data_IF_201989504350
#
_entry.id   IF_201989504350
#
_cell.length_a   1.000
_cell.length_b   1.000
_cell.length_c   1.000
_cell.angle_alpha   90.00
_cell.angle_beta   90.00
_cell.angle_gamma   90.00
#
_symmetry.space_group_name_H-M   'P 1'
#
loop_
_entity.id
_entity.type
_entity.pdbx_description
1 polymer ?
#
# COMPACT_ATOMS: atom_id res chain seq x y z
N UNK A 1 2.51 71.30 -16.67
CA UNK A 1 3.92 72.25 -16.67
C UNK A 1 5.00 70.96 -16.58
N UNK A 2 5.44 71.29 -18.21
CA UNK A 2 6.28 71.12 -19.10
C UNK A 2 8.08 70.62 -17.61
N UNK A 3 8.60 69.88 -18.24
CA UNK A 3 10.09 69.95 -19.32
C UNK A 3 11.08 69.91 -19.10
N UNK A 4 12.34 68.72 -19.61
CA UNK A 4 12.57 68.94 -20.99
C UNK A 4 13.55 67.83 -20.67
N UNK A 5 14.03 66.94 -21.48
CA UNK A 5 14.67 66.40 -22.30
C UNK A 5 16.18 66.69 -21.80
N UNK A 6 17.14 65.75 -21.74
CA UNK A 6 18.14 65.81 -23.41
C UNK A 6 18.89 64.81 -23.12
N UNK A 7 19.27 64.10 -24.47
CA UNK A 7 20.21 63.20 -24.99
C UNK A 7 21.71 64.05 -24.55
N UNK A 8 22.77 62.78 -24.06
CA UNK A 8 24.08 63.13 -25.39
C UNK A 8 24.59 61.74 -25.59
N UNK A 9 25.03 61.44 -26.94
CA UNK A 9 26.27 59.98 -26.84
C UNK A 9 27.32 60.35 -26.75
N UNK A 10 28.39 59.99 -26.34
CA UNK A 10 29.17 59.55 -27.14
C UNK A 10 30.47 58.34 -27.09
N UNK A 11 31.32 57.92 -27.90
CA UNK A 11 31.79 56.64 -28.60
C UNK A 11 33.09 56.35 -27.57
N UNK A 12 33.39 55.35 -27.86
CA UNK A 12 34.87 54.45 -28.07
C UNK A 12 35.12 54.24 -27.28
N UNK A 13 36.34 53.05 -27.61
CA UNK A 13 37.38 52.17 -27.80
C UNK A 13 37.12 51.22 -27.09
N UNK A 14 37.78 50.08 -28.13
CA UNK A 14 38.43 49.08 -27.40
C UNK A 14 39.65 48.68 -26.86
N UNK A 15 40.00 48.22 -25.73
CA UNK A 15 41.04 47.39 -26.01
C UNK A 15 41.38 46.00 -24.94
N UNK A 16 42.03 45.09 -26.10
CA UNK A 16 42.09 43.95 -25.77
C UNK A 16 43.06 43.71 -24.39
N UNK A 17 42.53 43.22 -23.68
CA UNK A 17 43.44 42.90 -22.52
C UNK A 17 43.36 40.86 -22.02
N UNK A 18 44.37 40.29 -22.99
CA UNK A 18 44.90 39.18 -22.30
C UNK A 18 45.20 38.67 -21.23
N UNK A 19 44.85 38.14 -19.70
CA UNK A 19 45.60 38.03 -18.80
C UNK A 19 45.26 36.20 -18.60
N UNK A 20 46.00 35.79 -17.34
CA UNK A 20 46.12 34.21 -17.85
C UNK A 20 45.25 33.25 -16.50
N UNK A 21 45.02 32.18 -16.62
CA UNK A 21 44.54 31.48 -15.61
C UNK A 21 45.08 31.41 -14.18
N UNK A 22 44.84 31.22 -13.44
CA UNK A 22 45.14 31.51 -12.24
C UNK A 22 43.80 30.34 -11.45
N UNK A 23 44.09 28.97 -11.14
CA UNK A 23 43.52 28.03 -10.52
C UNK A 23 43.43 28.64 -9.34
N UNK A 24 42.51 29.15 -8.79
CA UNK A 24 41.95 29.24 -6.99
C UNK A 24 41.03 27.79 -7.59
N UNK A 25 41.55 26.76 -6.11
CA UNK A 25 41.25 26.04 -5.79
C UNK A 25 40.67 26.39 -4.52
N UNK A 26 39.26 26.56 -4.93
CA UNK A 26 38.11 26.71 -3.54
C UNK A 26 37.76 24.95 -3.59
N UNK A 27 38.09 25.24 -2.09
CA UNK A 27 37.50 23.68 -1.13
C UNK A 27 36.19 24.30 -0.95
N UNK A 28 35.15 23.73 -1.58
CA UNK A 28 33.55 23.76 -1.32
C UNK A 28 33.65 22.81 -0.58
N UNK A 29 33.17 23.06 0.82
CA UNK A 29 32.29 22.06 1.72
C UNK A 29 31.30 22.64 1.34
N UNK A 30 30.46 21.20 1.14
CA UNK A 30 29.09 21.11 0.82
C UNK A 30 28.39 20.28 -0.38
N UNK A 31 29.05 18.85 -0.32
CA UNK A 31 28.41 17.94 -1.12
C UNK A 31 27.37 17.53 -0.59
N UNK A 32 26.09 18.23 -1.02
CA UNK A 32 24.79 17.80 -1.55
C UNK A 32 24.93 16.40 -2.08
N UNK A 33 24.51 15.32 -0.86
CA UNK A 33 24.92 14.11 -1.01
C UNK A 33 23.45 13.44 -2.94
N UNK A 34 24.49 13.50 -3.77
CA UNK A 34 23.20 13.31 -4.75
C UNK A 34 22.09 11.95 -4.59
N UNK A 35 21.14 12.04 -4.41
CA UNK A 35 20.02 10.76 -3.61
C UNK A 35 20.16 10.06 -5.17
N UNK A 36 21.68 9.15 -5.51
CA UNK A 36 21.70 8.46 -6.33
C UNK A 36 20.73 6.50 -6.28
N UNK A 37 19.92 6.79 -5.12
CA UNK A 37 19.27 5.60 -4.60
C UNK A 37 18.23 4.89 -5.92
N UNK A 38 17.59 5.95 -6.66
CA UNK A 38 16.19 5.39 -7.97
C UNK A 38 17.04 4.67 -8.92
N UNK A 39 16.56 3.95 -9.56
CA UNK A 39 17.10 2.99 -9.87
C UNK A 39 16.65 3.49 -11.52
N UNK A 40 17.75 3.72 -12.33
CA UNK A 40 17.60 4.57 -13.52
C UNK A 40 16.97 3.71 -14.41
N UNK A 41 15.79 4.35 -15.78
CA UNK A 41 15.59 3.70 -16.88
C UNK A 41 17.13 3.77 -17.76
N UNK A 42 16.69 3.04 -18.91
CA UNK A 42 17.51 2.48 -19.48
C UNK A 42 17.59 3.96 -20.51
N UNK A 43 18.92 4.39 -21.24
CA UNK A 43 18.35 5.39 -22.59
C UNK A 43 18.19 4.68 -23.74
N UNK A 44 17.17 4.88 -24.45
CA UNK A 44 17.02 4.78 -25.84
C UNK A 44 15.39 3.48 -24.96
N UNK A 45 15.32 3.19 -23.94
CA UNK A 45 13.99 2.12 -24.03
C UNK A 45 12.60 3.22 -24.26
N UNK A 46 12.29 1.84 -24.96
CA UNK A 46 10.75 1.98 -25.97
C UNK A 46 9.45 1.81 -24.56
N UNK A 47 8.74 2.36 -25.15
CA UNK A 47 6.95 2.22 -24.67
C UNK A 47 6.79 1.24 -24.36
N UNK A 48 5.98 0.27 -23.34
CA UNK A 48 5.36 -0.81 -23.33
C UNK A 48 3.82 -0.86 -23.71
N UNK A 49 4.04 -1.61 -24.69
CA UNK A 49 3.04 -1.86 -25.75
C UNK A 49 2.14 0.07 -26.12
N UNK A 50 3.20 0.73 -26.59
CA UNK A 50 2.74 2.33 -27.15
C UNK A 50 2.21 2.84 -25.77
N UNK A 51 2.08 2.45 -24.31
CA UNK A 51 0.96 3.30 -23.64
C UNK A 51 2.06 4.52 -23.15
N UNK A 52 1.44 5.59 -22.97
CA UNK A 52 1.93 6.45 -22.21
C UNK A 52 2.01 6.45 -20.54
N UNK A 53 1.54 5.77 -19.77
CA UNK A 53 2.09 5.12 -18.75
C UNK A 53 0.70 4.35 -17.98
N UNK A 54 1.41 3.78 -16.79
CA UNK A 54 0.67 2.82 -15.94
C UNK A 54 0.37 3.62 -15.02
N UNK A 55 -1.04 3.44 -14.30
CA UNK A 55 -1.28 3.97 -13.23
C UNK A 55 -1.37 2.95 -12.00
N UNK A 56 -0.66 3.12 -11.18
CA UNK A 56 -0.86 2.32 -10.06
C UNK A 56 -1.36 2.38 -8.42
N UNK A 57 -2.11 2.14 -7.83
CA UNK A 57 -3.04 2.21 -6.25
C UNK A 57 -2.55 1.51 -5.36
N UNK A 58 -2.05 1.99 -4.50
CA UNK A 58 -1.45 2.20 -2.76
C UNK A 58 -1.96 2.36 -1.93
N UNK A 59 -1.96 1.89 -0.86
CA UNK A 59 -1.70 2.53 0.58
C UNK A 59 -0.86 3.38 1.13
N UNK A 60 -0.56 4.16 1.85
CA UNK A 60 0.14 4.85 2.83
C UNK A 60 -0.08 3.95 4.32
N UNK A 61 0.36 2.47 3.85
CA UNK A 61 0.18 1.69 5.22
C UNK A 61 1.31 0.75 4.91
N UNK A 62 2.24 0.33 5.89
CA UNK A 62 3.58 -0.68 5.68
C UNK A 62 3.15 -2.25 5.20
N UNK A 63 1.60 -2.23 5.40
CA UNK A 63 0.86 -3.65 4.73
C UNK A 63 1.57 -3.56 3.17
N UNK A 64 1.61 -1.99 2.42
CA UNK A 64 1.99 -1.97 1.21
C UNK A 64 3.38 -1.94 0.81
N UNK A 65 4.24 -2.10 1.52
CA UNK A 65 5.74 -1.65 1.44
C UNK A 65 6.27 -2.53 0.51
N UNK A 66 6.16 -3.47 -0.73
CA UNK A 66 6.51 -3.54 -1.89
C UNK A 66 6.43 -2.38 -2.98
N UNK A 67 5.00 -1.96 -2.64
CA UNK A 67 4.82 -0.55 -3.12
C UNK A 67 5.18 0.74 -3.36
N UNK A 68 5.67 0.85 -1.44
CA UNK A 68 6.00 1.99 -1.28
C UNK A 68 7.75 1.97 -1.75
N UNK A 69 8.34 1.20 -1.26
CA UNK A 69 9.90 0.37 -1.64
C UNK A 69 10.12 0.76 -2.83
N UNK A 70 8.97 -0.13 -4.14
CA UNK A 70 9.20 0.13 -5.32
C UNK A 70 9.16 1.55 -6.07
N UNK A 71 8.37 2.53 -5.91
CA UNK A 71 7.84 3.07 -6.08
C UNK A 71 9.59 4.38 -5.66
N UNK A 72 9.67 4.44 -4.23
CA UNK A 72 10.66 4.99 -3.69
C UNK A 72 12.07 4.66 -4.21
N UNK A 73 12.65 3.59 -4.65
CA UNK A 73 13.65 3.21 -5.10
C UNK A 73 13.18 3.04 -7.07
N UNK A 74 12.12 3.26 -7.39
CA UNK A 74 12.37 3.51 -9.21
C UNK A 74 11.98 2.01 -9.75
N UNK A 75 11.76 1.14 -8.96
CA UNK A 75 11.71 -0.23 -9.84
C UNK A 75 10.52 -0.48 -10.45
N UNK A 76 9.72 0.29 -10.61
CA UNK A 76 8.30 0.28 -11.48
C UNK A 76 8.89 1.07 -12.83
N UNK A 77 9.01 2.25 -12.83
CA UNK A 77 10.25 2.76 -13.79
C UNK A 77 11.11 2.43 -14.27
N UNK A 78 11.88 1.36 -14.00
CA UNK A 78 12.89 1.09 -14.85
C UNK A 78 11.89 -0.43 -15.34
N UNK A 79 11.77 -1.01 -14.95
CA UNK A 79 10.75 -2.05 -15.81
C UNK A 79 10.01 -1.57 -16.33
N UNK A 80 9.08 -0.19 -16.74
CA UNK A 80 8.46 0.23 -17.51
C UNK A 80 9.31 0.96 -18.32
N UNK A 81 10.14 1.29 -18.22
CA UNK A 81 11.28 2.03 -19.05
C UNK A 81 10.56 3.38 -19.38
N UNK A 82 10.37 3.66 -20.81
CA UNK A 82 9.81 4.68 -21.45
C UNK A 82 8.17 4.85 -20.88
N UNK A 83 7.50 4.33 -20.61
CA UNK A 83 6.05 4.53 -19.82
C UNK A 83 6.21 4.63 -18.07
N UNK A 84 5.29 6.06 -18.30
CA UNK A 84 5.67 6.45 -17.23
C UNK A 84 4.58 5.63 -15.88
N UNK A 85 5.50 5.88 -14.49
CA UNK A 85 4.73 5.10 -13.50
C UNK A 85 4.19 6.15 -13.08
N UNK A 86 2.75 6.35 -12.82
CA UNK A 86 1.38 7.10 -11.86
C UNK A 86 1.36 6.43 -10.64
N UNK A 87 1.43 7.36 -9.60
CA UNK A 87 0.98 6.73 -8.50
C UNK A 87 -0.60 7.45 -7.88
N UNK A 88 -0.93 6.38 -7.34
CA UNK A 88 -2.47 7.69 -6.24
C UNK A 88 -2.62 6.43 -5.39
N UNK A 89 -2.08 7.35 -4.72
CA UNK A 89 -3.03 6.80 -2.69
C UNK A 89 -3.67 6.69 -2.23
N UNK A 90 -4.30 6.01 -1.81
CA UNK A 90 -5.98 5.54 -1.28
C UNK A 90 -5.67 5.55 0.33
N UNK A 91 -7.05 5.39 1.46
CA UNK A 91 -6.98 5.39 2.60
C UNK A 91 -7.64 3.96 2.58
N UNK A 92 -8.62 3.19 1.76
CA UNK A 92 -8.92 2.12 2.38
C UNK A 92 -9.29 1.63 0.87
N UNK A 93 -9.85 -0.05 0.78
CA UNK A 93 -10.25 -0.56 -0.28
C UNK A 93 -11.31 -0.07 -1.01
N UNK A 94 -12.51 -0.22 -0.59
CA UNK A 94 -13.67 0.67 -1.30
C UNK A 94 -13.33 1.49 -2.56
N UNK A 95 -12.33 2.75 -2.06
CA UNK A 95 -12.36 3.93 -3.03
C UNK A 95 -11.47 3.15 -3.84
N UNK A 96 -10.65 2.64 -3.65
CA UNK A 96 -9.46 1.86 -4.76
C UNK A 96 -10.28 1.04 -6.11
N UNK A 97 -11.40 0.06 -4.96
CA UNK A 97 -11.83 -0.80 -6.04
C UNK A 97 -12.53 0.56 -7.19
N UNK A 98 -13.29 1.48 -6.62
CA UNK A 98 -13.73 2.89 -7.19
C UNK A 98 -13.28 3.14 -8.44
N UNK A 99 -11.86 3.44 -8.02
CA UNK A 99 -10.87 3.69 -8.78
C UNK A 99 -10.69 3.01 -10.06
N UNK A 100 -10.22 1.51 -10.16
CA UNK A 100 -10.04 0.79 -11.03
C UNK A 100 -11.16 0.19 -11.52
N UNK A 101 -12.47 0.07 -11.19
CA UNK A 101 -13.73 0.08 -11.99
C UNK A 101 -13.86 1.47 -13.19
N UNK A 102 -13.19 2.74 -12.84
CA UNK A 102 -13.44 3.99 -13.51
C UNK A 102 -12.47 3.74 -14.45
N UNK A 103 -11.26 3.63 -14.40
CA UNK A 103 -9.71 3.06 -15.38
C UNK A 103 -8.71 4.37 -14.75
N UNK A 104 -9.47 5.07 -13.21
CA UNK A 104 -8.43 6.13 -12.31
C UNK A 104 -6.94 5.60 -12.18
N UNK A 105 -6.90 3.64 -12.09
CA UNK A 105 -5.77 3.19 -11.93
C UNK A 105 -5.88 1.89 -13.07
N UNK A 106 -4.81 1.36 -13.20
CA UNK A 106 -5.23 0.31 -14.08
C UNK A 106 -4.70 -1.14 -13.29
N UNK A 107 -3.85 -0.88 -11.62
CA UNK A 107 -3.04 -2.19 -11.36
C UNK A 107 -2.91 -1.51 -10.03
N UNK A 108 -3.24 -2.24 -8.67
CA UNK A 108 -3.13 -1.79 -7.55
C UNK A 108 -3.18 -2.66 -6.05
N UNK A 109 -2.38 -2.17 -5.09
CA UNK A 109 -2.28 -3.01 -4.13
C UNK A 109 -3.48 -2.73 -2.95
N UNK A 110 -3.92 -4.08 -2.72
CA UNK A 110 -5.42 -3.74 -1.91
C UNK A 110 -5.36 -5.18 -1.07
N UNK A 111 -6.31 -4.77 0.21
CA UNK A 111 -6.78 -5.78 0.81
C UNK A 111 -7.59 -6.72 0.43
N UNK A 112 -7.77 -8.62 0.90
CA UNK A 112 -8.70 -9.28 0.24
C UNK A 112 -10.05 -9.13 0.49
N UNK A 113 -10.80 -8.31 1.51
CA UNK A 113 -12.04 -8.15 1.55
C UNK A 113 -12.56 -7.33 0.25
N UNK A 114 -11.84 -5.98 -0.06
CA UNK A 114 -12.42 -5.45 -1.12
C UNK A 114 -12.09 -5.51 -2.42
N UNK A 115 -11.57 -6.93 -2.48
CA UNK A 115 -11.18 -7.28 -4.02
C UNK A 115 -12.04 -8.37 -3.99
N UNK A 116 -12.55 -9.24 -2.99
CA UNK A 116 -13.56 -10.41 -3.13
C UNK A 116 -14.59 -9.43 -3.44
N UNK A 117 -15.18 -8.08 -2.79
CA UNK A 117 -16.26 -7.54 -2.57
C UNK A 117 -16.46 -6.53 -3.93
N UNK A 118 -15.19 -6.17 -4.98
CA UNK A 118 -15.39 -6.04 -5.93
C UNK A 118 -15.82 -6.76 -7.29
N UNK A 119 -14.73 -7.82 -7.08
CA UNK A 119 -15.04 -9.30 -8.03
C UNK A 119 -16.56 -9.59 -7.68
N UNK A 120 -17.15 -9.95 -6.71
CA UNK A 120 -18.25 -10.68 -6.69
C UNK A 120 -19.68 -9.62 -7.04
N UNK A 121 -19.27 -8.20 -6.82
CA UNK A 121 -20.22 -7.55 -6.98
C UNK A 121 -20.24 -7.18 -9.07
N UNK A 122 -19.21 -7.20 -9.12
CA UNK A 122 -19.16 -6.95 -10.80
C UNK A 122 -19.49 -8.52 -11.38
N UNK A 123 -19.85 -9.67 -10.71
CA UNK A 123 -20.27 -10.63 -11.10
C UNK A 123 -18.66 -11.92 -11.82
N UNK A 124 -17.81 -11.11 -11.65
CA UNK A 124 -16.56 -11.63 -11.82
C UNK A 124 -15.88 -10.76 -12.74
N UNK A 125 -16.55 -9.88 -13.55
CA UNK A 125 -15.95 -9.07 -14.58
C UNK A 125 -14.60 -8.23 -14.15
N UNK A 126 -14.80 -6.91 -13.31
CA UNK A 126 -13.87 -6.28 -13.50
C UNK A 126 -12.49 -6.90 -13.21
N UNK A 127 -11.44 -7.47 -11.99
CA UNK A 127 -10.69 -7.55 -12.01
C UNK A 127 -9.96 -8.68 -11.63
N UNK A 128 -8.52 -9.12 -11.31
CA UNK A 128 -8.09 -10.08 -11.19
C UNK A 128 -7.14 -9.70 -10.19
N UNK A 129 -6.32 -10.88 -8.66
CA UNK A 129 -5.82 -10.79 -7.84
C UNK A 129 -4.36 -11.52 -9.26
N UNK A 130 -3.28 -10.80 -9.12
CA UNK A 130 -2.04 -11.72 -10.02
C UNK A 130 -1.27 -11.44 -9.03
N UNK A 131 -1.16 -11.45 -7.95
CA UNK A 131 0.20 -11.37 -7.18
C UNK A 131 -0.13 -11.63 -5.69
N UNK A 132 0.95 -12.01 -4.65
CA UNK A 132 0.45 -11.19 -3.17
C UNK A 132 1.62 -10.27 -2.82
N UNK A 133 1.28 -9.17 -1.61
CA UNK A 133 2.32 -8.24 -1.40
C UNK A 133 2.90 -8.83 0.04
N UNK A 134 1.89 -8.84 1.10
CA UNK A 134 2.46 -9.27 2.64
C UNK A 134 1.14 -10.03 3.06
N UNK A 135 1.70 -10.59 4.03
CA UNK A 135 0.89 -10.88 5.59
C UNK A 135 0.92 -10.21 6.67
N UNK A 136 -0.03 -10.75 7.58
CA UNK A 136 0.07 -10.33 9.02
C UNK A 136 0.22 -8.61 9.13
N UNK A 137 0.62 -7.94 10.14
CA UNK A 137 0.40 -6.89 10.56
C UNK A 137 -0.58 -6.01 11.13
N UNK A 138 -1.75 -6.94 11.66
CA UNK A 138 -3.07 -6.58 11.86
C UNK A 138 -3.04 -6.51 13.17
N UNK A 139 -3.90 -5.76 14.47
CA UNK A 139 -3.70 -5.82 15.66
C UNK A 139 -5.13 -5.23 15.80
N UNK A 140 -5.73 -5.83 17.32
CA UNK A 140 -6.73 -5.05 18.37
C UNK A 140 -5.53 -4.15 19.02
N UNK A 141 -5.50 -3.12 18.69
CA UNK A 141 -5.05 -2.03 20.03
C UNK A 141 -6.20 -1.24 20.67
N UNK A 142 -5.92 -1.50 22.02
CA UNK A 142 -6.91 -1.39 23.12
C UNK A 142 -6.49 0.11 24.28
N UNK A 143 -6.94 0.83 24.84
CA UNK A 143 -6.98 1.70 26.09
C UNK A 143 -6.83 0.67 27.45
N UNK A 144 -5.67 0.44 27.63
CA UNK A 144 -5.53 -0.69 28.52
C UNK A 144 -6.20 -0.21 30.59
N UNK A 145 -6.70 0.96 30.04
CA UNK A 145 -7.19 1.49 31.49
C UNK A 145 -8.87 1.13 31.07
N UNK A 146 -9.47 1.05 30.10
CA UNK A 146 -10.86 0.28 30.06
C UNK A 146 -11.39 -0.99 29.45
N UNK A 147 -9.88 -1.73 28.86
CA UNK A 147 -10.14 -3.09 28.20
C UNK A 147 -9.01 -3.73 28.92
N UNK A 148 -9.10 -4.70 29.39
CA UNK A 148 -7.96 -5.33 30.03
C UNK A 148 -8.24 -6.98 29.17
N UNK A 149 -8.98 -7.34 29.38
CA UNK A 149 -9.09 -8.95 28.32
C UNK A 149 -10.09 -8.37 27.16
N UNK A 150 -9.76 -9.46 26.05
CA UNK A 150 -11.23 -9.66 25.22
C UNK A 150 -12.72 -9.64 25.60
N UNK A 151 -12.66 -9.95 26.59
CA UNK A 151 -14.67 -9.84 26.99
C UNK A 151 -15.15 -8.69 27.19
N UNK A 152 -14.24 -7.77 27.33
CA UNK A 152 -14.12 -6.14 28.07
C UNK A 152 -14.48 -5.09 26.96
N UNK A 153 -14.23 -6.09 25.93
CA UNK A 153 -14.66 -5.31 24.47
C UNK A 153 -16.10 -4.91 24.10
N UNK A 154 -16.74 -5.79 24.81
CA UNK A 154 -18.46 -5.77 25.03
C UNK A 154 -18.65 -4.42 25.56
N UNK A 155 -19.10 -3.96 24.67
CA UNK A 155 -20.04 -2.34 25.28
C UNK A 155 -19.05 -1.32 25.05
N UNK A 156 -17.98 -1.24 23.96
CA UNK A 156 -16.60 -0.63 24.33
C UNK A 156 -16.92 -0.02 22.35
N UNK A 157 -16.13 1.19 22.05
CA UNK A 157 -16.21 1.77 20.91
C UNK A 157 -14.82 1.28 20.06
N UNK A 158 -15.20 0.41 19.51
CA UNK A 158 -13.66 0.15 18.71
C UNK A 158 -13.54 0.16 17.27
N UNK A 159 -12.69 0.84 16.48
CA UNK A 159 -12.78 1.66 15.15
C UNK A 159 -11.56 0.72 14.42
N UNK A 160 -12.61 0.55 12.83
CA UNK A 160 -11.90 0.06 12.04
C UNK A 160 -12.10 0.86 10.23
N UNK A 161 -11.11 0.67 9.43
CA UNK A 161 -10.79 1.50 8.74
C UNK A 161 -12.29 2.45 7.38
N UNK A 162 -13.08 1.10 7.21
CA UNK A 162 -14.40 1.82 6.37
C UNK A 162 -14.90 0.29 6.65
N UNK A 163 -15.99 0.82 6.35
CA UNK A 163 -17.43 -0.70 6.03
C UNK A 163 -16.77 -1.61 4.97
N UNK A 164 -16.52 -2.41 5.39
CA UNK A 164 -16.18 -3.71 4.05
C UNK A 164 -14.35 -3.42 3.73
N UNK A 165 -13.92 -2.53 4.16
CA UNK A 165 -12.69 -2.90 4.66
C UNK A 165 -12.01 -4.50 5.37
N UNK A 166 -11.22 -4.79 4.63
CA UNK A 166 -10.69 -6.16 5.60
C UNK A 166 -10.35 -6.19 7.04
N UNK A 167 -10.04 -4.86 7.72
CA UNK A 167 -9.91 -5.17 9.15
C UNK A 167 -11.51 -4.69 9.75
N UNK A 168 -12.27 -3.75 8.96
CA UNK A 168 -13.74 -4.50 9.57
C UNK A 168 -14.49 -5.13 9.43
N UNK A 169 -14.05 -6.20 8.18
CA UNK A 169 -14.69 -7.93 7.96
C UNK A 169 -14.35 -8.70 8.86
N UNK A 170 -12.95 -8.70 9.35
CA UNK A 170 -12.18 -9.26 9.91
C UNK A 170 -12.82 -9.30 11.83
N UNK A 171 -12.91 -7.45 12.21
CA UNK A 171 -13.25 -7.45 13.61
C UNK A 171 -14.99 -8.23 13.61
N UNK A 172 -16.16 -7.82 12.59
CA UNK A 172 -17.14 -8.16 12.88
C UNK A 172 -16.99 -10.03 12.60
N UNK A 173 -16.66 -10.37 11.54
CA UNK A 173 -16.49 -11.68 11.76
C UNK A 173 -16.17 -12.21 13.34
N UNK A 174 -14.66 -11.56 14.15
CA UNK A 174 -14.63 -11.69 15.55
C UNK A 174 -15.85 -11.30 16.65
N UNK A 175 -16.43 -10.46 16.31
CA UNK A 175 -17.41 -9.97 17.22
C UNK A 175 -18.75 -11.29 17.24
N UNK A 176 -18.99 -11.65 16.01
CA UNK A 176 -19.72 -12.64 15.90
C UNK A 176 -19.67 -13.95 15.99
N UNK A 177 -18.18 -14.38 16.51
CA UNK A 177 -17.55 -15.64 16.75
C UNK A 177 -17.68 -15.41 18.39
N UNK A 178 -17.40 -14.37 19.12
CA UNK A 178 -17.55 -14.14 20.23
C UNK A 178 -19.47 -13.98 20.68
N UNK A 179 -20.10 -14.54 19.69
CA UNK A 179 -21.91 -14.66 19.71
C UNK A 179 -22.47 -13.02 20.14
N UNK A 180 -21.66 -12.19 19.88
CA UNK A 180 -21.97 -11.16 20.07
C UNK A 180 -22.85 -10.61 18.87
N UNK A 181 -23.87 -9.55 19.24
CA UNK A 181 -24.53 -8.98 17.94
C UNK A 181 -23.99 -7.52 17.55
N UNK A 182 -23.85 -7.51 16.08
CA UNK A 182 -23.83 -6.16 15.51
C UNK A 182 -24.24 -5.64 13.79
N UNK A 183 -24.75 -4.58 13.93
CA UNK A 183 -25.38 -4.61 12.82
C UNK A 183 -24.39 -4.00 11.79
N UNK A 184 -24.00 -5.06 11.06
CA UNK A 184 -22.79 -4.68 9.87
C UNK A 184 -22.66 -3.29 9.40
N UNK A 185 -24.02 -2.41 8.87
CA UNK A 185 -23.75 -0.98 8.27
C UNK A 185 -24.04 -0.21 9.02
N UNK A 186 -24.36 0.00 10.24
CA UNK A 186 -24.67 0.82 11.32
C UNK A 186 -23.57 0.33 12.05
N UNK A 187 -22.42 -0.32 12.59
CA UNK A 187 -21.79 -0.49 13.39
C UNK A 187 -22.46 -0.47 15.11
N UNK A 188 -23.44 -0.53 15.13
CA UNK A 188 -24.06 -0.39 16.37
C UNK A 188 -24.22 -1.55 16.85
N UNK A 189 -24.75 -2.04 18.27
CA UNK A 189 -25.11 -3.41 18.84
C UNK A 189 -23.95 -3.34 20.15
N UNK A 190 -23.83 -5.06 20.32
CA UNK A 190 -23.10 -5.39 21.64
C UNK A 190 -21.28 -4.50 21.40
N UNK A 191 -20.79 -4.40 20.68
CA UNK A 191 -20.46 -3.53 20.79
C UNK A 191 -20.11 -2.37 19.25
N UNK A 192 -19.98 -0.93 19.49
CA UNK A 192 -19.96 0.27 18.86
C UNK A 192 -18.67 -0.04 17.38
N UNK A 193 -19.25 -0.49 16.24
CA UNK A 193 -17.88 -0.38 15.51
C UNK A 193 -17.66 0.89 15.21
N UNK A 194 -16.96 1.76 14.83
CA UNK A 194 -16.43 3.25 14.60
C UNK A 194 -16.01 2.91 12.93
N UNK A 195 -16.29 3.27 11.79
CA UNK A 195 -15.79 3.58 10.79
C UNK A 195 -14.78 4.72 10.73
N UNK A 196 -13.55 4.50 10.86
CA UNK A 196 -12.11 5.98 10.85
C UNK A 196 -11.15 5.64 10.14
N UNK A 197 -10.86 6.51 9.40
CA UNK A 197 -9.60 6.41 8.91
C UNK A 197 -8.62 6.13 9.32
N UNK A 198 -7.33 5.71 9.10
CA UNK A 198 -6.38 5.18 9.58
C UNK A 198 -5.53 6.22 10.14
N UNK A 199 -5.91 7.65 9.52
CA UNK A 199 -4.92 8.81 9.71
C UNK A 199 -5.49 9.62 10.92
N UNK A 200 -6.92 9.45 10.74
CA UNK A 200 -7.36 10.37 12.06
C UNK A 200 -7.94 9.39 13.18
N UNK A 201 -7.62 7.61 12.77
CA UNK A 201 -7.86 6.87 14.26
C UNK A 201 -6.89 7.77 15.43
N UNK A 202 -5.51 7.50 15.57
CA UNK A 202 -4.68 7.96 16.49
C UNK A 202 -5.14 8.79 17.28
N UNK A 203 -5.64 10.04 16.68
CA UNK A 203 -6.64 11.34 17.49
C UNK A 203 -7.29 10.94 18.02
N UNK A 204 -8.55 10.26 17.53
CA UNK A 204 -9.39 9.77 18.32
C UNK A 204 -9.20 8.83 19.28
N UNK A 205 -8.71 8.01 19.04
CA UNK A 205 -7.82 7.22 20.14
C UNK A 205 -7.11 8.12 21.17
N UNK A 206 -6.55 9.01 21.18
CA UNK A 206 -5.55 10.39 22.10
C UNK A 206 -6.82 10.71 23.00
N UNK A 207 -8.02 11.32 22.23
CA UNK A 207 -9.02 12.34 22.39
C UNK A 207 -10.01 11.18 23.69
N UNK A 208 -10.24 10.12 23.23
CA UNK A 208 -11.37 9.19 24.19
C UNK A 208 -12.59 8.69 23.51
N UNK A 209 -12.34 8.95 22.35
CA UNK A 209 -13.71 9.03 21.25
C UNK A 209 -13.73 7.99 20.51
N UNK A 210 -12.49 6.96 20.91
CA UNK A 210 -13.00 5.06 20.61
C UNK A 210 -11.84 5.13 21.84
N UNK A 211 -11.96 3.47 21.98
CA UNK A 211 -11.59 2.87 23.32
C UNK A 211 -10.46 1.47 22.73
N UNK A 212 -10.91 1.97 21.20
CA UNK A 212 -9.58 1.04 21.31
C UNK A 212 -9.91 1.05 19.08
N UNK A 213 -8.92 -0.12 18.50
CA UNK A 213 -9.03 -0.30 16.90
C UNK A 213 -8.83 -1.30 16.72
N UNK A 214 -9.50 -2.04 15.93
CA UNK A 214 -8.82 -2.86 14.83
C UNK A 214 -8.19 -2.69 13.42
N UNK A 215 -6.74 -2.26 13.32
CA UNK A 215 -6.53 -1.68 12.30
C UNK A 215 -4.83 -2.76 11.78
N UNK A 216 -4.10 -1.77 10.50
CA UNK A 216 -3.15 -2.76 10.24
C UNK A 216 -2.08 -1.48 10.69
N UNK A 217 -0.85 -1.90 10.38
CA UNK A 217 0.77 -0.83 10.65
C UNK A 217 0.24 0.03 9.00
N UNK A 218 1.01 1.31 9.77
CA UNK A 218 1.95 1.34 11.09
C UNK A 218 0.77 1.77 12.34
N UNK A 219 -0.71 2.00 11.69
CA UNK A 219 -2.04 2.32 12.61
C UNK A 219 -1.71 1.73 14.25
N UNK A 220 -1.54 0.26 14.39
CA UNK A 220 -1.27 -0.67 15.12
C UNK A 220 -0.43 0.28 16.54
N UNK A 221 1.21 0.43 15.21
CA UNK A 221 1.57 0.80 16.40
C UNK A 221 1.61 2.18 16.76
N UNK A 222 1.14 3.12 16.41
CA UNK A 222 0.90 4.32 16.82
C UNK A 222 0.07 4.81 17.87
N UNK A 223 -0.88 3.84 17.66
CA UNK A 223 -1.78 3.47 18.64
C UNK A 223 -1.24 3.13 20.32
N UNK A 224 -0.05 2.01 20.17
CA UNK A 224 0.71 1.88 21.28
C UNK A 224 1.99 2.78 21.48
N UNK A 225 2.25 3.89 20.37
CA UNK A 225 3.15 5.06 21.26
C UNK A 225 2.54 5.87 22.12
N UNK A 226 1.07 5.43 21.94
CA UNK A 226 0.25 6.64 22.59
C UNK A 226 -0.70 5.69 23.76
N UNK A 227 0.24 4.66 24.49
CA UNK A 227 -0.76 4.18 25.79
C UNK A 227 -1.23 2.49 25.18
N UNK A 228 -1.26 2.49 24.01
CA UNK A 228 -2.21 1.49 23.98
C UNK A 228 -1.42 -0.20 24.14
N UNK A 229 -2.95 -0.99 24.43
CA UNK A 229 -2.10 -2.14 24.23
C UNK A 229 -2.41 -3.18 23.29
N UNK A 230 -1.78 -3.91 23.00
CA UNK A 230 -2.01 -4.72 22.03
C UNK A 230 -2.89 -6.08 22.57
N UNK A 231 -4.02 -6.00 22.32
CA UNK A 231 -4.52 -7.17 22.99
C UNK A 231 -5.17 -8.23 21.94
N UNK A 232 -5.02 -8.22 20.66
CA UNK A 232 -5.08 -9.31 20.06
C UNK A 232 -4.09 -9.04 19.02
N UNK A 233 -3.19 -10.02 18.35
CA UNK A 233 -2.70 -9.70 17.23
C UNK A 233 -3.59 -10.69 16.31
N UNK A 234 -4.00 -10.51 15.03
CA UNK A 234 -5.01 -11.26 14.26
C UNK A 234 -4.91 -12.53 13.54
N UNK A 235 -2.82 -12.63 13.68
CA UNK A 235 -2.02 -13.50 12.99
C UNK A 235 -2.67 -15.19 13.98
N UNK A 236 -3.47 -14.45 14.96
CA UNK A 236 -3.41 -15.39 16.02
C UNK A 236 -4.34 -16.11 15.82
N UNK A 237 -5.26 -15.58 15.26
CA UNK A 237 -6.50 -16.28 14.93
C UNK A 237 -6.56 -17.12 13.18
N UNK A 238 -5.41 -17.42 12.55
CA UNK A 238 -4.84 -17.84 10.85
C UNK A 238 -3.99 -19.34 11.38
N UNK A 239 -4.49 -20.44 10.68
CA UNK A 239 -3.52 -21.56 10.87
C UNK A 239 -2.23 -20.89 10.07
N UNK A 240 -1.26 -21.51 10.85
CA UNK A 240 0.04 -21.40 10.84
C UNK A 240 0.49 -19.67 10.89
N UNK A 241 -0.85 -18.71 11.67
CA UNK A 241 -0.51 -17.03 11.58
C UNK A 241 0.01 -16.87 10.29
N UNK A 242 -0.60 -17.22 9.55
CA UNK A 242 -0.72 -16.84 7.98
C UNK A 242 -1.92 -16.23 7.39
N UNK A 243 -2.05 -15.44 6.52
CA UNK A 243 -2.98 -14.81 6.26
C UNK A 243 -2.86 -13.69 5.32
N UNK A 244 -3.72 -13.81 4.05
CA UNK A 244 -2.98 -12.13 3.31
C UNK A 244 -3.63 -11.22 3.80
N UNK A 245 -2.77 -9.96 3.77
CA UNK A 245 -3.41 -8.84 4.37
C UNK A 245 -3.45 -7.82 3.13
N UNK A 246 -2.64 -8.39 2.04
CA UNK A 246 -2.21 -7.19 0.76
C UNK A 246 -1.84 -8.00 -0.78
N UNK A 247 -2.79 -7.94 -1.52
CA UNK A 247 -2.72 -8.81 -2.87
C UNK A 247 -2.15 -7.48 -3.91
N UNK A 248 -2.07 -7.95 -4.63
CA UNK A 248 -1.73 -7.16 -6.14
C UNK A 248 -2.96 -7.41 -7.15
N UNK A 249 -3.89 -6.36 -7.47
CA UNK A 249 -4.59 -6.38 -8.20
C UNK A 249 -4.71 -5.31 -9.24
N UNK A 250 -5.43 -6.34 -10.94
CA UNK A 250 -5.41 -5.87 -12.49
C UNK A 250 -6.71 -5.22 -12.76
N UNK A 251 -7.82 -4.55 -13.44
CA UNK A 251 -8.17 -4.73 -13.81
C UNK A 251 -8.45 -5.84 -15.34
N UNK A 252 -9.22 -6.50 -15.46
CA UNK A 252 -9.22 -7.48 -16.75
C UNK A 252 -9.29 -6.95 -17.66
N UNK A 253 -9.48 -6.06 -18.19
CA UNK A 253 -9.18 -4.51 -18.99
C UNK A 253 -8.01 -4.73 -19.26
N UNK A 254 -6.88 -4.19 -18.71
CA UNK A 254 -5.63 -3.54 -18.64
C UNK A 254 -5.00 -4.67 -19.08
N UNK A 255 -5.55 -5.72 -17.66
CA UNK A 255 -4.72 -7.35 -18.45
C UNK A 255 -4.47 -8.08 -19.81
N UNK A 256 -5.52 -7.67 -20.17
CA UNK A 256 -5.88 -8.64 -21.36
C UNK A 256 -5.44 -7.39 -22.42
N UNK A 257 -5.48 -6.11 -22.77
CA UNK A 257 -5.06 -5.75 -23.31
C UNK A 257 -3.47 -5.01 -23.65
N UNK A 258 -2.79 -5.67 -22.57
CA UNK A 258 -1.40 -4.43 -22.15
C UNK A 258 -0.96 -5.65 -20.85
N UNK A 259 -0.61 -7.30 -21.33
CA UNK A 259 0.09 -7.94 -20.49
C UNK A 259 1.26 -8.06 -20.22
N UNK A 260 1.81 -7.18 -21.56
CA UNK A 260 3.55 -6.83 -21.18
C UNK A 260 3.69 -5.73 -19.91
N UNK A 261 3.45 -4.79 -20.25
CA UNK A 261 2.72 -4.14 -18.69
C UNK A 261 2.43 -4.51 -17.46
N UNK A 262 1.57 -5.11 -17.82
CA UNK A 262 0.96 -6.28 -16.30
C UNK A 262 2.73 -7.17 -15.57
N UNK A 263 2.98 -7.82 -16.72
CA UNK A 263 4.30 -8.82 -16.35
C UNK A 263 5.48 -7.60 -15.75
N UNK A 264 5.55 -6.70 -16.39
CA UNK A 264 6.89 -5.84 -16.06
C UNK A 264 6.65 -5.24 -14.77
N UNK A 265 5.39 -4.73 -14.15
CA UNK A 265 5.16 -4.36 -13.08
C UNK A 265 5.08 -5.52 -11.50
N UNK A 266 5.01 -6.90 -12.23
CA UNK A 266 5.18 -7.73 -11.32
C UNK A 266 6.82 -7.75 -11.44
N UNK A 267 7.41 -8.04 -12.19
CA UNK A 267 8.49 -8.64 -11.98
C UNK A 267 9.36 -6.85 -11.37
N UNK A 268 8.80 -5.67 -11.22
CA UNK A 268 9.56 -5.06 -10.58
C UNK A 268 8.65 -5.23 -9.06
N UNK A 269 7.94 -5.25 -8.88
CA UNK A 269 7.39 -6.11 -7.22
C UNK A 269 8.23 -7.38 -7.18
N UNK A 270 8.49 -8.31 -7.68
CA UNK A 270 9.30 -9.62 -7.56
C UNK A 270 10.57 -9.02 -6.70
N UNK A 271 11.38 -8.38 -8.01
CA UNK A 271 13.09 -7.41 -7.84
C UNK A 271 12.79 -6.94 -6.12
N UNK A 272 11.69 -6.14 -6.09
CA UNK A 272 11.41 -5.06 -4.62
C UNK A 272 11.05 -6.53 -3.60
N UNK A 273 10.46 -7.38 -3.82
CA UNK A 273 10.61 -8.25 -2.51
C UNK A 273 11.85 -9.13 -2.02
N UNK A 274 12.67 -8.82 -3.03
CA UNK A 274 14.01 -10.27 -3.06
C UNK A 274 14.69 -8.80 -2.77
N UNK A 275 14.76 -7.60 -3.28
CA UNK A 275 15.69 -6.94 -2.31
C UNK A 275 14.80 -6.47 -0.81
N UNK A 276 14.05 -6.26 -0.75
CA UNK A 276 13.25 -5.77 0.83
C UNK A 276 14.24 -7.18 1.73
N UNK A 277 14.05 -8.15 1.23
CA UNK A 277 14.48 -9.51 2.20
C UNK A 277 15.97 -9.58 2.37
N UNK A 278 17.18 -9.31 1.24
CA UNK A 278 18.66 -8.97 1.17
C UNK A 278 18.82 -7.52 2.30
N UNK A 279 18.02 -6.69 2.24
CA UNK A 279 18.53 -5.04 2.64
C UNK A 279 17.24 -5.01 3.38
N UNK A 280 16.87 -5.41 4.69
CA UNK A 280 15.81 -5.25 5.44
C UNK A 280 15.89 -3.63 6.05
N UNK A 281 16.76 -3.11 6.83
CA UNK A 281 17.12 -2.10 7.06
C UNK A 281 16.94 -0.41 6.28
N UNK A 282 17.38 -0.91 4.84
CA UNK A 282 17.65 -0.03 3.92
C UNK A 282 16.41 0.00 3.05
N UNK A 283 15.59 -1.03 3.49
CA UNK A 283 13.87 -1.43 2.94
C UNK A 283 12.90 -0.32 3.85
N UNK A 284 13.39 -0.97 5.20
CA UNK A 284 12.15 0.11 6.34
C UNK A 284 12.83 1.48 5.83
N UNK A 285 13.85 1.50 5.64
CA UNK A 285 14.08 3.54 5.39
C UNK A 285 13.31 3.83 4.18
N UNK A 286 13.45 3.12 3.10
CA UNK A 286 12.79 3.41 2.19
C UNK A 286 11.43 3.71 1.76
N UNK A 287 10.33 2.54 2.57
CA UNK A 287 9.30 2.80 2.77
C UNK A 287 8.92 3.81 3.76
N UNK A 288 9.59 4.47 4.52
CA UNK A 288 9.29 5.06 5.50
C UNK A 288 9.64 6.72 4.58
N UNK A 289 10.51 7.03 4.09
CA UNK A 289 10.81 7.84 3.12
C UNK A 289 9.48 8.00 1.67
N UNK A 290 9.18 7.22 1.52
CA UNK A 290 7.58 7.11 0.68
C UNK A 290 6.62 7.83 1.63
N UNK A 291 6.15 6.98 2.45
CA UNK A 291 5.43 7.41 3.58
C UNK A 291 4.90 8.68 4.04
N UNK A 292 6.83 9.10 3.94
CA UNK A 292 6.96 10.77 4.22
C UNK A 292 6.54 11.57 2.94
N UNK A 293 6.89 11.40 1.58
CA UNK A 293 6.95 11.90 0.41
C UNK A 293 4.98 11.90 0.27
N UNK A 294 4.34 10.87 0.83
CA UNK A 294 3.22 10.68 0.32
C UNK A 294 1.96 11.56 1.68
N UNK A 295 1.98 11.76 2.93
CA UNK A 295 1.80 12.02 4.44
C UNK A 295 2.15 13.40 4.65
N UNK A 296 3.75 13.76 4.15
CA UNK A 296 4.07 14.84 4.56
C UNK A 296 5.28 14.43 6.36
N UNK A 297 4.87 13.38 6.72
CA UNK A 297 5.42 12.80 7.61
C UNK A 297 6.12 11.41 7.98
N UNK A 298 7.90 11.79 7.90
CA UNK A 298 8.18 10.27 8.53
C UNK A 298 7.34 9.87 9.80
N UNK A 299 7.64 7.97 10.22
CA UNK A 299 7.23 7.76 11.13
C UNK A 299 8.66 7.48 12.00
N UNK A 300 8.53 8.08 13.18
CA UNK A 300 9.23 7.75 14.26
C UNK A 300 9.84 6.40 14.60
N UNK A 301 10.72 6.11 14.97
CA UNK A 301 11.98 5.00 15.24
C UNK A 301 11.00 3.86 15.87
N UNK A 302 10.38 4.33 17.11
CA UNK A 302 9.32 3.36 18.12
C UNK A 302 7.92 2.83 17.70
N UNK A 303 7.62 3.30 16.72
CA UNK A 303 6.32 3.30 15.21
C UNK A 303 6.95 2.12 14.23
N UNK A 304 8.10 2.75 13.84
CA UNK A 304 8.49 1.87 12.14
C UNK A 304 8.63 0.38 12.80
N UNK A 305 9.96 0.44 13.95
CA UNK A 305 10.56 -0.68 13.82
C UNK A 305 9.42 -1.97 14.34
N UNK A 306 8.82 -1.40 15.28
CA UNK A 306 7.58 -2.50 15.43
C UNK A 306 6.53 -2.63 14.72
N UNK A 307 6.20 -2.02 13.84
CA UNK A 307 5.44 -1.90 12.98
C UNK A 307 5.95 -2.94 11.69
N UNK A 308 7.38 -2.63 11.25
CA UNK A 308 7.93 -3.44 10.31
C UNK A 308 8.38 -4.94 10.43
N UNK A 309 8.37 -4.86 12.10
CA UNK A 309 8.17 -6.33 12.41
C UNK A 309 7.15 -7.58 12.57
N UNK A 310 6.48 -6.58 12.24
CA UNK A 310 4.94 -7.44 12.45
C UNK A 310 4.92 -7.78 10.76
N UNK A 311 4.91 -7.22 9.82
CA UNK A 311 4.64 -7.43 8.04
C UNK A 311 5.52 -8.93 7.44
N UNK A 312 4.65 -9.43 7.07
CA UNK A 312 6.18 -10.34 6.18
C UNK A 312 5.81 -9.97 4.80
N UNK A 313 6.47 -9.79 4.21
CA UNK A 313 7.00 -9.70 2.68
C UNK A 313 6.34 -10.87 1.88
N UNK A 314 5.68 -10.99 0.81
CA UNK A 314 5.46 -12.50 0.23
C UNK A 314 5.06 -12.04 -1.54
N UNK A 315 5.66 -13.13 -2.27
CA UNK A 315 5.23 -13.28 -3.76
C UNK A 315 3.54 -14.02 -3.66
N UNK A 316 3.33 -14.80 -2.68
CA UNK A 316 2.72 -15.74 -2.44
C UNK A 316 1.34 -15.10 -1.95
N UNK A 317 0.02 -15.07 -3.14
CA UNK A 317 -0.90 -14.02 -2.39
C UNK A 317 -2.04 -14.66 -1.31
N UNK A 318 -1.07 -16.00 -0.87
CA UNK A 318 -2.17 -17.08 -0.18
C UNK A 318 -3.58 -17.50 -0.16
N UNK A 319 -3.81 -17.70 -1.57
CA UNK A 319 -4.63 -18.29 -2.33
C UNK A 319 -5.65 -18.78 -1.02
N UNK A 320 -5.20 -20.06 -0.59
CA UNK A 320 -5.78 -20.67 0.32
C UNK A 320 -6.66 -20.13 1.50
N UNK A 321 -5.97 -19.20 2.02
CA UNK A 321 -6.96 -18.50 2.88
C UNK A 321 -7.97 -17.01 2.39
N UNK A 322 -8.35 -16.92 1.21
CA UNK A 322 -9.35 -16.55 0.57
C UNK A 322 -10.75 -16.47 0.45
N UNK A 323 -10.83 -17.83 0.79
CA UNK A 323 -12.45 -18.79 0.99
C UNK A 323 -12.57 -18.33 2.09
N UNK A 324 -11.43 -18.34 3.10
CA UNK A 324 -12.12 -18.21 4.73
C UNK A 324 -12.32 -16.18 4.74
N UNK A 325 -11.61 -15.23 4.51
CA UNK A 325 -12.03 -14.31 4.04
C UNK A 325 -13.42 -14.05 3.49
N UNK A 326 -13.78 -14.50 2.54
CA UNK A 326 -15.21 -14.22 2.08
C UNK A 326 -15.72 -14.85 2.92
N UNK A 327 -15.69 -16.19 3.53
CA UNK A 327 -16.72 -16.34 4.46
C UNK A 327 -16.72 -15.51 6.06
N UNK A 328 -15.59 -15.17 6.32
CA UNK A 328 -16.00 -13.72 7.57
C UNK A 328 -16.68 -12.75 7.07
N UNK A 329 -16.57 -12.45 5.38
CA UNK A 329 -17.73 -10.93 5.12
C UNK A 329 -18.99 -11.71 4.99
N UNK A 330 -19.35 -12.93 4.81
CA UNK A 330 -20.60 -13.69 4.74
C UNK A 330 -20.93 -13.17 6.26
N UNK A 331 -20.37 -14.04 7.23
CA UNK A 331 -20.48 -14.43 8.73
C UNK A 331 -21.14 -12.94 9.47
N UNK A 332 -20.30 -11.84 9.13
CA UNK A 332 -20.42 -10.57 9.05
C UNK A 332 -21.45 -9.70 8.72
N UNK A 333 -22.17 -10.41 7.46
CA UNK A 333 -23.61 -9.90 7.23
C UNK A 333 -22.84 -8.75 5.83
N UNK A 334 -21.84 -8.43 5.53
CA UNK A 334 -21.69 -7.73 4.77
C UNK A 334 -21.73 -8.04 2.66
N UNK A 335 -21.71 -9.56 2.68
CA UNK A 335 -21.50 -10.16 1.61
C UNK A 335 -22.44 -11.59 1.67
N UNK A 336 -23.32 -12.27 0.65
CA UNK A 336 -23.80 -12.88 -0.31
C UNK A 336 -22.84 -14.54 -0.13
N UNK A 337 -23.14 -15.50 0.07
CA UNK A 337 -22.12 -16.99 -0.65
C UNK A 337 -21.53 -16.31 -1.89
N UNK A 338 -20.46 -15.90 -1.74
CA UNK A 338 -19.55 -15.65 -3.35
C UNK A 338 -19.06 -16.64 -4.31
N UNK A 339 -19.22 -16.74 -5.40
CA UNK A 339 -18.33 -17.36 -6.57
C UNK A 339 -17.23 -16.23 -6.60
N UNK A 340 -15.99 -17.38 -6.05
CA UNK A 340 -14.79 -16.80 -6.40
C UNK A 340 -13.65 -17.59 -7.52
N UNK A 341 -14.75 -18.32 -8.27
CA UNK A 341 -14.04 -18.71 -9.35
C UNK A 341 -12.99 -17.95 -10.29
N UNK A 342 -12.07 -18.25 -11.00
CA UNK A 342 -11.22 -17.39 -11.70
C UNK A 342 -10.81 -15.64 -11.08
N UNK A 343 -11.05 -15.52 -9.87
CA UNK A 343 -10.81 -14.40 -9.37
C UNK A 343 -8.97 -14.23 -9.29
N UNK A 344 -8.31 -15.29 -9.14
CA UNK A 344 -6.75 -15.26 -9.47
C UNK A 344 -6.50 -15.34 -10.95
N UNK A 345 -5.58 -14.77 -11.31
CA UNK A 345 -4.77 -14.99 -12.31
C UNK A 345 -2.89 -14.81 -12.40
N UNK A 346 -2.38 -15.89 -11.96
CA UNK A 346 -1.15 -16.38 -11.71
C UNK A 346 -0.57 -16.58 -12.71
N UNK A 347 -0.55 -16.51 -13.97
CA UNK A 347 0.21 -16.86 -14.70
C UNK A 347 1.71 -16.00 -15.43
N UNK A 348 1.10 -14.95 -15.13
CA UNK A 348 2.07 -13.63 -15.44
C UNK A 348 3.29 -13.99 -14.67
N UNK A 349 2.43 -13.88 -13.37
CA UNK A 349 3.61 -14.48 -11.93
C UNK A 349 4.34 -15.47 -11.48
N UNK A 350 3.37 -16.69 -11.91
CA UNK A 350 4.72 -18.04 -11.93
C UNK A 350 5.35 -17.57 -13.62
N UNK A 351 5.15 -16.72 -13.95
CA UNK A 351 5.91 -17.03 -15.55
C UNK A 351 7.84 -15.83 -14.83
N UNK A 352 7.50 -15.00 -13.92
CA UNK A 352 8.00 -14.03 -13.82
C UNK A 352 8.89 -14.84 -12.69
N UNK A 353 8.03 -15.56 -11.63
CA UNK A 353 9.26 -16.14 -10.60
C UNK A 353 9.92 -17.24 -10.96
N UNK A 354 9.39 -18.38 -12.30
CA UNK A 354 9.95 -19.35 -12.55
C UNK A 354 11.44 -18.55 -13.28
N UNK A 355 11.46 -17.56 -14.19
CA UNK A 355 12.38 -16.78 -14.63
C UNK A 355 13.21 -15.91 -13.69
N UNK A 356 13.22 -16.08 -12.53
CA UNK A 356 14.64 -15.40 -11.38
C UNK A 356 14.73 -16.90 -10.45
N UNK A 357 14.45 -18.21 -11.12
CA UNK A 357 14.99 -19.60 -10.16
C UNK A 357 13.83 -19.85 -9.03
N UNK A 358 12.73 -18.88 -8.29
CA UNK A 358 12.03 -18.41 -7.56
C UNK A 358 10.44 -19.78 -7.44
N UNK A 359 10.21 -20.81 -6.54
CA UNK A 359 9.09 -21.03 -6.65
C UNK A 359 7.65 -20.48 -6.92
N UNK A 360 6.82 -21.37 -7.65
CA UNK A 360 5.62 -20.47 -8.40
C UNK A 360 4.64 -20.59 -7.67
N UNK A 361 3.76 -19.94 -7.15
CA UNK A 361 2.39 -19.98 -6.14
C UNK A 361 1.39 -20.53 -6.87
N UNK A 362 0.11 -20.71 -5.79
CA UNK A 362 -0.53 -21.72 -6.20
C UNK A 362 -2.11 -20.98 -6.19
N UNK A 363 -3.36 -21.16 -6.76
CA UNK A 363 -4.54 -20.78 -6.80
C UNK A 363 -5.25 -21.18 -5.87
N UNK A 364 -4.84 -22.19 -5.50
CA UNK A 364 -5.88 -23.18 -4.20
C UNK A 364 -7.36 -23.19 -5.21
N UNK A 365 -7.27 -23.20 -6.97
CA UNK A 365 -8.33 -23.60 -7.86
C UNK A 365 -9.69 -22.33 -7.53
N UNK A 366 -8.92 -21.35 -7.23
CA UNK A 366 -9.68 -20.26 -8.05
C UNK A 366 -9.22 -19.36 -9.14
N UNK A 367 -8.22 -19.60 -9.74
CA UNK A 367 -7.76 -19.42 -11.03
C UNK A 367 -8.86 -19.34 -11.90
N UNK A 368 -8.19 -18.79 -13.60
CA UNK A 368 -8.60 -18.70 -14.58
C UNK A 368 -8.91 -19.94 -15.35
N UNK A 369 -9.71 -20.39 -15.64
CA UNK A 369 -9.95 -21.80 -16.58
C UNK A 369 -8.88 -22.18 -17.55
#
# INVERSE_FOLDING_TARGET
MRSTRSKLLSRGIAAAVTLPLLALAACSYGSEAKDDTKAKVAAGSEKIDGLDSVKIGYFGNLTHATALVANQKGYFQKELGATEAKYQTFNAGPSEIEALNSGSIDIGWIGPSPAINGFTKSKGTNLRIIGGSASGGVKLVVNPKKIKSLKDVKGKKIATPQLGNTQDVAFLNWIADQGWNVDANSGKGDVSVVRTDNKITPDAYKSGSIDGAWVPEPTASKLVAEGGKVLLDESTLWPDKKFVITNIIVSQKFLKEHPKAVEAVLKASVETNKWISANPDEAKAAANKQLEADSGKALPADVLDPAWKSIQITNDPLASTLNTEAAHAVKAGLLEKPDLSGIYDLTLLNKVLKADDESTVDDAGLGVK
#
